data_IF_305629756337
#
_entry.id   IF_305629756337
#
_cell.length_a   1.000
_cell.length_b   1.000
_cell.length_c   1.000
_cell.angle_alpha   90.00
_cell.angle_beta   90.00
_cell.angle_gamma   90.00
#
_symmetry.space_group_name_H-M   'P 1'
#
loop_
_entity.id
_entity.type
_entity.pdbx_description
1 polymer ?
#
# COMPACT_ATOMS: atom_id res chain seq x y z
N UNK A 1 1.06 -12.24 -12.40
CA UNK A 1 0.19 -11.51 -12.16
C UNK A 1 -0.25 -12.23 -10.83
N UNK A 2 -0.28 -11.53 -9.32
CA UNK A 2 -1.04 -11.74 -8.35
C UNK A 2 -1.73 -10.73 -7.68
N UNK A 3 -3.36 -11.30 -7.71
CA UNK A 3 -4.34 -10.43 -7.14
C UNK A 3 -5.28 -10.77 -6.00
N UNK A 4 -4.87 -9.67 -4.99
CA UNK A 4 -5.73 -9.86 -4.06
C UNK A 4 -6.38 -8.34 -3.84
N UNK A 5 -7.07 -8.26 -2.37
CA UNK A 5 -7.86 -7.41 -2.10
C UNK A 5 -7.89 -6.65 -0.98
N UNK A 6 -7.50 -5.38 -0.59
CA UNK A 6 -7.69 -5.00 0.69
C UNK A 6 -8.93 -5.21 1.81
N UNK A 7 -8.61 -6.19 2.81
CA UNK A 7 -10.14 -6.51 2.94
C UNK A 7 -8.94 -7.74 4.36
N UNK A 8 -10.37 -7.66 5.51
CA UNK A 8 -9.91 -8.64 7.10
C UNK A 8 -9.48 -9.74 6.20
N UNK A 9 -8.96 -10.61 6.85
CA UNK A 9 -8.42 -11.86 6.88
C UNK A 9 -9.23 -12.83 6.85
N UNK A 10 -10.60 -12.57 7.45
CA UNK A 10 -11.96 -13.44 7.49
C UNK A 10 -12.88 -13.53 6.23
N UNK A 11 -12.47 -12.96 5.08
CA UNK A 11 -12.92 -12.77 3.56
C UNK A 11 -12.52 -14.06 2.87
N UNK A 12 -10.67 -14.48 4.03
CA UNK A 12 -9.72 -15.24 3.03
C UNK A 12 -10.39 -16.38 2.03
N UNK A 13 -11.32 -17.37 2.81
CA UNK A 13 -12.12 -18.60 2.12
C UNK A 13 -13.09 -18.24 1.16
N UNK A 14 -13.62 -17.01 1.30
CA UNK A 14 -14.63 -16.71 0.18
C UNK A 14 -13.75 -16.29 -1.07
N UNK A 15 -12.52 -15.28 -0.56
CA UNK A 15 -11.98 -14.98 -1.82
C UNK A 15 -10.99 -16.31 -2.11
N UNK A 16 -10.33 -17.15 -1.91
CA UNK A 16 -9.92 -18.38 -2.22
C UNK A 16 -10.90 -19.03 -2.79
N UNK A 17 -12.15 -19.31 -2.73
CA UNK A 17 -13.55 -19.60 -3.51
C UNK A 17 -13.43 -18.91 -5.30
N UNK A 18 -13.55 -17.60 -4.95
CA UNK A 18 -13.02 -16.96 -5.95
C UNK A 18 -12.07 -17.26 -7.02
N UNK A 19 -10.74 -17.35 -6.83
CA UNK A 19 -10.05 -17.63 -7.65
C UNK A 19 -8.81 -16.40 -7.45
N UNK A 20 -8.60 -15.58 -6.09
CA UNK A 20 -7.98 -14.12 -5.50
C UNK A 20 -6.47 -15.29 -4.97
N UNK A 21 -5.67 -14.38 -4.95
CA UNK A 21 -4.35 -15.05 -4.77
C UNK A 21 -4.13 -14.77 -3.19
N UNK A 22 -3.91 -13.76 -2.50
CA UNK A 22 -3.72 -13.33 -1.01
C UNK A 22 -4.63 -12.43 -0.97
N UNK A 23 -4.67 -11.96 0.35
CA UNK A 23 -5.34 -10.85 1.44
C UNK A 23 -4.22 -9.95 1.61
N UNK A 24 -4.58 -8.34 1.36
CA UNK A 24 -4.29 -7.49 2.09
C UNK A 24 -4.50 -6.61 3.32
N UNK A 25 -4.24 -7.12 4.42
CA UNK A 25 -4.63 -7.17 6.01
C UNK A 25 -4.14 -5.34 6.21
N UNK A 26 -5.12 -5.05 7.11
CA UNK A 26 -4.81 -3.11 7.52
C UNK A 26 -3.62 -3.92 8.66
N UNK A 27 -2.44 -3.24 8.63
CA UNK A 27 -1.16 -3.12 9.35
C UNK A 27 -1.45 -3.13 11.12
N UNK A 28 -2.72 -2.12 11.77
CA UNK A 28 -3.20 -2.17 13.05
C UNK A 28 -3.96 -3.18 13.52
N UNK A 29 -4.57 -4.10 12.13
CA UNK A 29 -5.49 -5.75 12.59
C UNK A 29 -4.48 -6.66 12.41
N UNK A 30 -3.08 -7.29 11.67
CA UNK A 30 -2.30 -8.00 11.84
C UNK A 30 -1.15 -8.09 12.37
N UNK A 31 -0.48 -6.28 12.39
CA UNK A 31 0.86 -6.46 12.64
C UNK A 31 0.69 -5.94 14.18
N UNK A 32 0.15 -5.09 14.77
CA UNK A 32 -0.36 -4.22 15.91
C UNK A 32 0.80 -3.69 16.67
N UNK A 33 1.69 -3.23 15.96
CA UNK A 33 2.90 -2.29 16.15
C UNK A 33 2.97 -1.49 17.58
N UNK A 34 2.01 -1.49 17.43
CA UNK A 34 1.83 -0.22 19.15
C UNK A 34 1.17 -1.11 20.30
N UNK A 35 1.23 -2.89 20.18
CA UNK A 35 1.07 -3.88 21.00
C UNK A 35 2.75 -4.19 21.74
N UNK A 36 2.47 -5.12 22.86
CA UNK A 36 3.49 -5.33 23.30
C UNK A 36 3.79 -7.23 22.42
N UNK A 37 4.87 -8.06 22.77
CA UNK A 37 4.95 -9.22 21.99
C UNK A 37 3.83 -9.89 22.41
N UNK A 38 3.45 -10.10 23.72
CA UNK A 38 2.71 -10.78 24.46
C UNK A 38 0.91 -10.45 24.57
N UNK A 39 1.18 -9.56 23.85
CA UNK A 39 -0.26 -8.69 23.43
C UNK A 39 -0.64 -9.07 22.31
N UNK A 40 0.06 -9.47 21.11
CA UNK A 40 -0.02 -9.42 20.07
C UNK A 40 -0.40 -10.87 19.29
N UNK A 41 -1.45 -10.90 18.25
CA UNK A 41 -2.19 -11.81 18.09
C UNK A 41 -2.30 -12.29 16.77
N UNK A 42 -1.41 -11.29 15.44
CA UNK A 42 -1.57 -11.21 14.70
C UNK A 42 -1.29 -12.71 14.09
N UNK A 43 -0.26 -13.54 14.43
CA UNK A 43 0.41 -14.71 14.17
C UNK A 43 -0.92 -15.53 13.99
N UNK A 44 -1.66 -15.79 15.46
CA UNK A 44 -2.95 -16.96 15.52
C UNK A 44 -3.45 -16.78 14.62
N UNK A 45 -4.11 -15.22 14.28
CA UNK A 45 -4.83 -14.80 13.17
C UNK A 45 -4.61 -15.01 11.59
N UNK A 46 -3.05 -14.86 11.02
CA UNK A 46 -2.68 -15.54 10.12
C UNK A 46 -2.76 -17.06 9.92
N UNK A 47 -2.76 -17.92 11.08
CA UNK A 47 -2.47 -18.84 10.78
C UNK A 47 -3.86 -19.67 10.23
N UNK A 48 -4.72 -18.71 10.41
CA UNK A 48 -6.16 -19.73 10.27
C UNK A 48 -6.75 -18.66 8.85
N UNK A 49 -5.94 -17.89 7.95
CA UNK A 49 -6.30 -17.51 6.63
C UNK A 49 -6.43 -18.35 5.71
N UNK A 50 -7.00 -18.29 4.77
CA UNK A 50 -7.23 -19.66 3.51
C UNK A 50 -6.52 -19.19 2.77
N UNK A 51 -6.10 -18.24 2.18
CA UNK A 51 -4.76 -17.56 1.43
C UNK A 51 -3.69 -16.51 1.84
N UNK A 52 -2.42 -17.22 1.76
CA UNK A 52 -1.40 -16.10 2.35
C UNK A 52 -2.18 -14.89 2.47
N UNK A 53 -1.42 -13.94 3.46
CA UNK A 53 -1.51 -12.66 3.53
C UNK A 53 0.00 -11.95 3.46
N UNK A 54 -0.02 -11.40 2.19
CA UNK A 54 1.42 -11.23 1.17
C UNK A 54 0.95 -9.89 1.04
N UNK A 55 0.70 -8.84 1.35
CA UNK A 55 0.79 -7.17 1.71
C UNK A 55 -0.04 -6.96 3.03
N UNK A 56 0.14 -5.61 3.75
CA UNK A 56 -0.09 -5.25 4.76
C UNK A 56 -0.16 -3.57 4.15
N UNK A 57 -1.34 -2.62 4.07
CA UNK A 57 -1.93 -1.45 4.34
C UNK A 57 -1.78 -0.48 5.12
N UNK A 58 -2.02 0.96 5.47
CA UNK A 58 -2.04 1.91 6.65
C UNK A 58 -1.13 1.41 7.37
N UNK A 59 0.04 1.49 6.90
CA UNK A 59 1.18 1.22 8.00
C UNK A 59 1.52 1.67 9.52
N UNK A 60 1.03 3.44 9.38
CA UNK A 60 0.93 4.08 10.78
C UNK A 60 -0.74 4.06 11.10
N UNK A 61 -0.70 4.34 12.51
CA UNK A 61 -2.04 4.55 12.58
C UNK A 61 -1.70 5.95 12.73
N UNK A 62 -2.85 6.85 13.11
CA UNK A 62 -3.17 8.36 13.04
C UNK A 62 -2.67 9.31 14.32
N UNK A 63 -2.27 8.35 15.16
CA UNK A 63 -1.17 8.74 16.72
C UNK A 63 -0.19 8.90 16.26
N UNK A 64 0.54 7.96 15.71
CA UNK A 64 1.86 8.55 15.28
C UNK A 64 2.32 9.09 14.18
N UNK A 65 2.76 10.24 14.44
CA UNK A 65 3.58 11.56 13.41
C UNK A 65 4.62 11.03 12.67
N UNK A 66 4.69 11.34 11.81
CA UNK A 66 5.82 11.66 10.84
C UNK A 66 6.01 12.51 10.01
N UNK A 67 5.47 13.85 10.61
CA UNK A 67 5.78 14.89 10.25
C UNK A 67 4.95 15.61 11.66
N UNK A 68 5.70 17.06 11.63
CA UNK A 68 5.38 17.85 12.46
C UNK A 68 5.95 18.00 13.79
N UNK A 69 5.62 19.04 14.83
CA UNK A 69 6.48 18.69 16.10
C UNK A 69 6.37 17.55 17.25
N UNK A 70 5.72 16.68 16.87
CA UNK A 70 5.01 15.57 17.58
C UNK A 70 5.49 14.13 16.81
N UNK A 71 6.65 14.52 15.98
CA UNK A 71 7.68 13.47 15.45
C UNK A 71 7.97 13.02 16.97
N UNK A 72 8.34 12.10 17.01
CA UNK A 72 9.10 11.01 18.18
C UNK A 72 10.07 9.69 17.17
N UNK A 73 10.46 9.90 16.99
CA UNK A 73 11.77 9.02 16.47
C UNK A 73 11.91 7.45 17.27
N UNK A 74 12.01 7.47 18.31
CA UNK A 74 12.04 6.55 19.35
C UNK A 74 10.59 5.54 19.45
N UNK A 75 9.82 6.46 19.17
CA UNK A 75 8.63 5.46 19.37
C UNK A 75 8.20 5.61 17.76
N UNK A 76 8.73 5.87 16.61
CA UNK A 76 8.37 5.56 15.65
C UNK A 76 9.47 4.01 15.23
N UNK A 77 10.68 4.18 15.45
CA UNK A 77 11.77 2.92 15.38
C UNK A 77 10.76 1.58 16.64
N UNK A 78 10.80 1.76 17.26
CA UNK A 78 9.92 0.54 17.71
C UNK A 78 8.93 0.13 17.62
N UNK A 79 7.88 0.86 16.98
CA UNK A 79 7.02 0.62 15.48
C UNK A 79 7.60 -0.10 14.68
N UNK A 80 8.55 0.08 14.07
CA UNK A 80 8.72 0.20 12.83
C UNK A 80 9.30 -1.33 13.01
N UNK A 81 10.29 -1.44 14.40
CA UNK A 81 10.48 -3.04 14.21
C UNK A 81 10.00 -4.02 14.69
N UNK A 82 8.72 -3.85 15.63
CA UNK A 82 7.66 -4.65 15.93
C UNK A 82 7.04 -5.17 14.54
N UNK A 83 6.68 -4.22 13.93
CA UNK A 83 6.16 -4.53 12.41
C UNK A 83 7.28 -5.11 11.77
N UNK A 84 8.36 -4.77 11.38
CA UNK A 84 9.15 -5.73 10.11
C UNK A 84 9.49 -6.97 10.66
N UNK A 85 9.68 -7.10 12.55
CA UNK A 85 9.88 -8.56 13.01
C UNK A 85 8.13 -9.34 12.80
N UNK A 86 7.72 -8.69 12.98
CA UNK A 86 5.56 -9.61 12.84
C UNK A 86 5.72 -9.98 11.66
N UNK A 87 6.07 -9.20 10.19
CA UNK A 87 5.70 -9.17 9.04
C UNK A 87 6.29 -10.49 8.28
N UNK A 88 7.67 -10.20 9.00
CA UNK A 88 8.81 -11.76 8.44
C UNK A 88 7.78 -12.18 8.96
N UNK A 89 7.41 -12.72 10.52
CA UNK A 89 7.05 -14.39 11.07
C UNK A 89 5.74 -14.98 10.38
N UNK A 90 4.94 -13.47 10.08
CA UNK A 90 4.23 -14.21 9.14
C UNK A 90 3.55 -14.39 7.54
N UNK A 91 4.67 -13.66 7.02
CA UNK A 91 4.71 -14.32 5.19
C UNK A 91 4.34 -12.97 4.85
N UNK A 92 4.24 -11.31 5.09
CA UNK A 92 4.11 -10.31 4.87
C UNK A 92 5.24 -9.68 4.04
N UNK A 93 5.34 -9.69 2.72
CA UNK A 93 6.03 -9.54 1.79
C UNK A 93 6.21 -7.80 1.50
N UNK A 94 5.03 -7.09 1.53
CA UNK A 94 4.88 -5.48 1.17
C UNK A 94 4.12 -4.98 2.12
N UNK A 95 4.59 -4.02 2.57
CA UNK A 95 3.68 -2.54 3.76
C UNK A 95 4.28 -2.06 3.23
N UNK A 96 2.36 -1.12 3.20
CA UNK A 96 2.06 0.17 2.55
C UNK A 96 2.27 1.89 3.35
N UNK A 97 3.20 2.45 3.09
CA UNK A 97 2.85 3.86 3.99
C UNK A 97 2.24 4.39 3.08
N UNK A 98 0.65 4.57 3.05
CA UNK A 98 0.05 5.37 2.49
C UNK A 98 -0.37 6.29 3.97
N UNK A 99 -0.12 5.77 5.06
CA UNK A 99 -0.71 6.92 6.37
C UNK A 99 -1.05 8.42 6.39
N UNK A 100 -1.89 9.07 5.49
CA UNK A 100 -2.07 10.24 5.49
C UNK A 100 -2.31 11.21 6.67
N UNK A 101 -2.55 10.42 7.93
CA UNK A 101 -3.36 10.76 8.82
C UNK A 101 -1.93 11.07 10.07
N UNK A 102 -1.05 10.34 9.44
CA UNK A 102 0.35 10.14 10.13
C UNK A 102 1.46 11.21 9.53
N UNK A 103 1.56 11.57 8.19
CA UNK A 103 2.07 12.34 7.23
C UNK A 103 1.82 13.79 7.05
N UNK A 104 0.51 14.13 7.09
CA UNK A 104 0.26 15.25 7.12
C UNK A 104 0.50 16.39 7.37
N UNK A 105 1.25 17.31 6.95
CA UNK A 105 1.50 18.31 7.78
C UNK A 105 1.23 19.69 8.25
N UNK A 106 1.30 19.39 9.21
CA UNK A 106 0.12 20.61 10.50
C UNK A 106 0.66 21.49 9.85
N UNK A 107 -0.55 22.80 9.59
CA UNK A 107 -0.76 23.84 9.52
C UNK A 107 0.36 25.07 10.24
N UNK A 108 0.78 25.91 9.67
CA UNK A 108 2.51 26.19 10.21
C UNK A 108 3.21 25.55 10.11
N UNK A 109 3.86 24.68 10.45
CA UNK A 109 4.75 23.80 9.99
C UNK A 109 5.58 24.21 9.13
N UNK A 110 7.10 24.05 9.08
CA UNK A 110 7.80 24.23 7.94
C UNK A 110 7.72 23.06 7.05
N UNK A 111 7.57 23.11 5.56
CA UNK A 111 6.97 22.32 4.88
C UNK A 111 8.71 21.46 4.76
N UNK A 112 10.11 22.59 4.26
CA UNK A 112 10.81 21.78 4.17
C UNK A 112 11.45 20.62 4.86
N UNK A 113 10.83 20.97 6.52
CA UNK A 113 11.29 20.48 8.08
C UNK A 113 10.87 19.22 7.87
N UNK A 114 9.37 18.86 7.48
CA UNK A 114 8.35 18.10 7.57
C UNK A 114 8.96 16.95 6.10
N UNK A 115 9.16 17.65 4.91
CA UNK A 115 10.40 16.43 4.05
C UNK A 115 11.23 16.06 4.43
N UNK A 116 12.34 16.55 5.43
CA UNK A 116 13.43 15.84 5.85
C UNK A 116 12.47 14.90 6.59
N UNK A 117 12.05 15.35 7.62
CA UNK A 117 11.33 14.17 8.48
C UNK A 117 10.72 12.90 7.49
N UNK A 118 10.32 13.21 6.74
CA UNK A 118 10.00 12.04 6.39
C UNK A 118 10.75 11.43 5.66
N UNK A 119 12.22 11.88 4.67
CA UNK A 119 13.03 11.31 4.21
C UNK A 119 13.85 10.37 5.27
N UNK A 120 14.44 11.12 6.75
CA UNK A 120 14.28 10.45 7.77
C UNK A 120 13.67 8.56 8.28
N UNK A 121 12.53 9.18 8.12
CA UNK A 121 11.50 7.97 8.14
C UNK A 121 11.46 7.17 7.22
N UNK A 122 11.39 7.36 5.72
CA UNK A 122 11.95 5.89 4.68
C UNK A 122 13.18 5.79 4.85
N UNK A 123 14.36 6.33 5.62
CA UNK A 123 15.57 5.88 5.60
C UNK A 123 15.54 4.45 6.94
N UNK A 124 14.52 4.78 8.09
CA UNK A 124 14.26 3.95 9.03
C UNK A 124 13.45 2.60 8.07
N UNK A 125 12.28 2.91 7.14
CA UNK A 125 11.73 2.08 6.68
C UNK A 125 12.74 1.05 5.71
N UNK A 126 13.37 1.96 5.38
CA UNK A 126 14.64 0.98 4.36
C UNK A 126 15.37 -0.02 5.04
N UNK A 127 16.03 0.09 6.46
CA UNK A 127 16.37 -0.22 7.08
C UNK A 127 15.77 -1.14 7.69
N UNK A 128 14.54 -1.15 8.29
CA UNK A 128 13.97 -2.32 9.15
C UNK A 128 13.66 -2.96 7.94
N UNK A 129 13.07 -2.96 6.74
CA UNK A 129 12.96 -3.69 5.50
C UNK A 129 13.32 -4.43 5.01
N UNK A 130 14.84 -3.94 5.06
CA UNK A 130 16.00 -4.64 4.45
C UNK A 130 16.63 -6.40 5.78
N UNK A 131 16.72 -5.47 7.24
CA UNK A 131 16.60 -6.63 8.35
C UNK A 131 15.68 -7.78 8.32
N UNK A 132 14.61 -7.30 7.62
CA UNK A 132 13.33 -8.58 8.28
C UNK A 132 12.94 -9.33 6.55
N UNK A 133 13.89 -9.04 5.35
CA UNK A 133 13.10 -9.06 3.80
C UNK A 133 11.95 -8.78 3.36
N UNK A 134 12.03 -7.59 3.87
CA UNK A 134 10.24 -7.06 3.57
C UNK A 134 10.66 -6.12 2.73
N UNK A 135 9.90 -5.60 2.05
CA UNK A 135 9.74 -4.08 1.16
C UNK A 135 8.58 -3.34 1.59
N UNK A 136 9.01 -1.92 1.85
CA UNK A 136 8.20 -0.81 2.18
C UNK A 136 8.48 -0.11 0.97
N UNK A 137 6.70 -0.11 0.48
CA UNK A 137 5.95 1.23 -0.51
C UNK A 137 5.50 2.32 -0.04
N UNK A 138 5.82 3.23 -0.79
CA UNK A 138 5.77 4.92 -0.53
C UNK A 138 4.40 4.71 -1.53
N UNK A 139 3.21 5.25 -0.68
CA UNK A 139 2.00 5.01 -1.50
C UNK A 139 1.53 6.93 -1.71
N UNK A 140 1.17 7.43 -3.11
CA UNK A 140 0.49 8.62 -3.10
C UNK A 140 -0.64 8.95 -2.49
N UNK A 141 -0.91 9.80 -1.93
CA UNK A 141 -2.42 10.16 -1.61
C UNK A 141 -3.07 11.77 -2.48
N UNK A 142 -4.26 11.34 -2.69
CA UNK A 142 -4.99 12.57 -2.98
C UNK A 142 -5.31 13.63 -2.43
N UNK A 143 -4.63 14.59 -2.21
CA UNK A 143 -4.74 16.29 -1.62
C UNK A 143 -6.01 16.35 -0.66
N UNK A 144 -7.06 15.74 -0.77
CA UNK A 144 -8.11 15.55 -0.18
C UNK A 144 -7.92 14.74 1.05
N UNK A 145 -6.91 13.60 1.00
CA UNK A 145 -6.21 12.55 1.83
C UNK A 145 -5.28 13.23 2.93
N UNK A 146 -4.10 13.60 1.78
CA UNK A 146 -2.54 14.05 2.79
C UNK A 146 -2.45 15.40 1.91
N UNK A 147 -2.02 16.33 2.46
CA UNK A 147 -1.08 17.78 2.06
C UNK A 147 0.12 17.10 1.28
N UNK A 148 0.91 16.05 1.30
CA UNK A 148 2.02 15.96 1.25
C UNK A 148 2.37 14.28 0.51
N UNK A 149 3.05 14.56 -0.63
CA UNK A 149 3.19 13.00 -1.44
C UNK A 149 1.72 12.72 -1.92
N UNK A 150 1.86 13.94 -2.82
CA UNK A 150 0.09 13.69 -4.05
C UNK A 150 0.15 13.09 -5.34
N UNK A 151 1.52 12.87 -5.89
CA UNK A 151 1.82 12.26 -7.00
C UNK A 151 2.79 11.22 -7.08
N UNK A 152 2.66 10.33 -7.99
CA UNK A 152 3.78 9.21 -7.58
C UNK A 152 5.12 9.58 -8.39
N UNK A 153 5.32 10.77 -8.84
CA UNK A 153 6.41 11.61 -8.89
C UNK A 153 7.07 11.98 -7.73
N UNK A 154 6.41 12.54 -6.68
CA UNK A 154 6.49 12.79 -5.16
C UNK A 154 6.98 11.32 -4.41
N UNK A 155 6.50 10.76 -4.47
CA UNK A 155 6.39 9.49 -4.11
C UNK A 155 8.18 9.11 -4.30
N UNK A 156 8.77 9.12 -5.67
CA UNK A 156 9.53 9.01 -6.21
C UNK A 156 10.87 9.36 -6.26
N UNK A 157 10.63 11.15 -5.48
CA UNK A 157 11.41 12.00 -4.83
C UNK A 157 11.94 11.16 -3.78
N UNK A 158 11.26 10.69 -2.40
CA UNK A 158 11.61 10.10 -1.54
C UNK A 158 12.26 8.00 -1.83
N UNK A 159 12.20 7.78 -2.57
CA UNK A 159 12.45 6.33 -2.91
C UNK A 159 14.01 6.66 -3.76
N UNK A 160 14.04 7.67 -4.44
CA UNK A 160 15.46 7.96 -5.02
C UNK A 160 16.35 8.58 -4.45
N UNK A 161 16.10 9.33 -3.57
CA UNK A 161 16.82 10.10 -2.54
C UNK A 161 17.74 8.50 -1.47
N UNK A 162 16.80 7.58 -0.94
CA UNK A 162 16.51 6.80 0.32
C UNK A 162 17.61 5.98 -0.59
N UNK A 163 16.98 5.71 -1.80
CA UNK A 163 18.30 4.62 -3.05
C UNK A 163 18.55 3.45 -2.16
N UNK A 164 17.35 2.84 -1.74
CA UNK A 164 17.75 1.29 -0.93
C UNK A 164 16.67 0.15 -1.72
N UNK A 165 17.11 -0.86 -1.80
CA UNK A 165 16.39 -2.22 -2.43
C UNK A 165 15.54 -2.54 -1.80
N UNK A 166 15.21 -1.89 -0.17
CA UNK A 166 13.80 -2.57 0.65
C UNK A 166 12.54 -1.12 0.96
N UNK A 167 12.85 -0.19 -0.29
CA UNK A 167 11.87 1.25 0.01
C UNK A 167 11.29 0.85 -1.75
N UNK A 168 10.38 1.05 -2.27
CA UNK A 168 9.87 1.42 -3.26
C UNK A 168 8.69 2.18 -3.39
N UNK A 169 8.04 1.88 -4.70
CA UNK A 169 6.97 2.91 -5.21
C UNK A 169 5.51 1.81 -4.96
N UNK A 170 4.20 2.78 -4.55
CA UNK A 170 3.01 2.08 -4.86
C UNK A 170 2.40 3.26 -5.99
N UNK A 171 1.63 2.68 -6.92
CA UNK A 171 0.68 3.12 -7.67
C UNK A 171 -1.19 2.86 -7.40
N UNK A 172 -1.61 3.55 -6.56
CA UNK A 172 -2.78 3.53 -6.67
C UNK A 172 -3.62 4.50 -7.74
N UNK A 173 -4.19 3.61 -8.42
CA UNK A 173 -5.46 3.92 -9.27
C UNK A 173 -6.25 5.05 -9.32
N UNK A 174 -6.60 5.11 -7.97
CA UNK A 174 -7.88 6.24 -7.73
C UNK A 174 -7.16 7.47 -7.77
N UNK A 175 -6.34 6.97 -7.08
CA UNK A 175 -5.32 8.67 -6.30
C UNK A 175 -4.89 9.74 -7.83
N UNK A 176 -4.20 8.53 -8.59
CA UNK A 176 -3.67 8.90 -9.97
C UNK A 176 -4.61 9.94 -10.71
N UNK A 177 -5.87 9.07 -10.91
CA UNK A 177 -6.30 9.63 -11.43
C UNK A 177 -7.69 11.42 -10.89
N UNK A 178 -7.61 10.75 -9.36
CA UNK A 178 -8.16 11.90 -8.70
C UNK A 178 -6.82 13.65 -8.88
N UNK A 179 -6.14 13.30 -9.07
CA UNK A 179 -4.73 14.28 -9.11
C UNK A 179 -5.01 14.37 -10.30
N UNK A 180 -5.48 13.69 -11.32
CA UNK A 180 -5.39 14.14 -12.90
C UNK A 180 -3.95 13.81 -13.66
N UNK A 181 -3.41 13.27 -12.80
CA UNK A 181 -1.58 13.01 -12.84
C UNK A 181 -1.77 11.75 -14.08
N UNK A 182 -0.26 12.16 -14.88
CA UNK A 182 -0.70 11.89 -16.56
C UNK A 182 0.00 10.33 -16.18
N UNK A 183 -0.46 9.08 -16.93
CA UNK A 183 -0.16 8.08 -16.90
C UNK A 183 1.43 7.75 -16.99
N UNK A 184 2.10 8.38 -17.78
CA UNK A 184 3.61 8.35 -18.23
C UNK A 184 4.34 8.46 -16.58
N UNK A 185 3.63 9.13 -15.52
CA UNK A 185 4.64 9.30 -14.67
C UNK A 185 5.39 7.76 -13.80
N UNK A 186 3.72 7.10 -14.51
CA UNK A 186 4.03 5.26 -13.65
C UNK A 186 5.17 4.71 -14.66
N UNK A 187 5.15 4.91 -16.05
CA UNK A 187 5.95 4.22 -16.99
C UNK A 187 7.61 5.25 -16.62
N UNK A 188 7.67 6.11 -15.73
CA UNK A 188 9.11 6.89 -15.32
C UNK A 188 9.36 5.71 -13.84
N UNK A 189 8.15 5.88 -13.37
CA UNK A 189 8.57 5.11 -11.87
C UNK A 189 8.44 3.69 -12.02
N UNK A 190 8.63 3.06 -13.18
CA UNK A 190 8.33 1.74 -13.64
C UNK A 190 9.27 0.64 -12.77
N UNK A 191 10.89 0.75 -12.61
CA UNK A 191 11.67 0.11 -11.83
C UNK A 191 11.62 0.00 -10.50
N UNK A 192 10.59 1.36 -10.15
CA UNK A 192 10.50 1.32 -8.60
C UNK A 192 9.55 0.54 -8.21
N UNK A 193 8.61 0.28 -8.58
CA UNK A 193 6.96 0.13 -8.33
C UNK A 193 6.77 -1.52 -7.82
N UNK A 194 6.46 -1.77 -6.92
CA UNK A 194 6.12 -3.09 -6.12
C UNK A 194 4.61 -3.63 -6.06
N UNK A 195 3.93 -2.45 -5.51
CA UNK A 195 3.11 -2.47 -5.28
C UNK A 195 1.95 -1.51 -6.39
N UNK A 196 0.45 -2.52 -6.67
CA UNK A 196 -0.11 -1.22 -7.27
C UNK A 196 -1.77 -1.59 -6.28
N UNK A 197 -2.22 -0.74 -6.31
CA UNK A 197 -3.51 -0.34 -5.30
C UNK A 197 -4.98 -0.09 -6.98
N UNK A 198 -6.09 -1.13 -6.73
CA UNK A 198 -6.94 -0.35 -8.06
C UNK A 198 -8.59 0.06 -7.11
N UNK A 199 -9.08 0.79 -7.63
CA UNK A 199 -10.17 1.21 -7.56
C UNK A 199 -10.73 1.97 -8.69
N UNK A 200 -11.73 2.51 -8.86
CA UNK A 200 -12.34 2.89 -9.83
C UNK A 200 -12.42 4.78 -9.29
N UNK A 201 -12.36 5.62 -10.59
CA UNK A 201 -12.35 7.03 -10.19
C UNK A 201 -13.66 7.61 -9.59
N UNK A 202 -15.14 6.72 -10.16
CA UNK A 202 -15.83 7.22 -10.24
C UNK A 202 -16.60 6.38 -8.56
N UNK A 203 -16.85 7.10 -7.26
CA UNK A 203 -17.20 6.66 -6.20
C UNK A 203 -16.11 5.70 -5.50
N UNK A 204 -14.80 5.62 -5.71
CA UNK A 204 -13.56 4.48 -5.36
C UNK A 204 -14.19 3.06 -5.19
N UNK A 205 -15.35 2.58 -6.18
CA UNK A 205 -15.70 1.23 -5.98
C UNK A 205 -14.65 0.07 -7.21
N UNK A 206 -14.70 -0.72 -6.46
CA UNK A 206 -13.97 -2.12 -7.00
C UNK A 206 -14.04 -2.04 -8.64
N UNK A 207 -12.86 -2.31 -9.24
CA UNK A 207 -12.49 -2.06 -10.70
C UNK A 207 -14.22 -2.51 -11.80
N UNK A 208 -14.18 -2.34 -12.65
CA UNK A 208 -15.35 -1.89 -13.56
C UNK A 208 -16.96 -1.79 -12.94
N UNK A 209 -16.88 -1.44 -11.77
CA UNK A 209 -18.31 -1.50 -10.97
C UNK A 209 -18.75 -0.33 -11.93
N UNK A 210 -18.01 0.67 -11.49
CA UNK A 210 -18.55 2.41 -11.91
C UNK A 210 -18.88 2.12 -13.86
N UNK A 211 -18.47 0.78 -14.29
CA UNK A 211 -18.64 0.77 -15.88
C UNK A 211 -17.53 1.97 -16.63
N UNK A 212 -16.70 2.83 -15.85
CA UNK A 212 -16.39 4.04 -16.45
C UNK A 212 -14.79 4.29 -16.83
N UNK A 213 -14.08 3.17 -15.83
CA UNK A 213 -12.16 3.52 -15.21
C UNK A 213 -11.85 2.40 -16.80
N UNK A 214 -10.24 2.58 -17.32
CA UNK A 214 -10.13 1.57 -18.23
C UNK A 214 -8.71 1.44 -17.92
N UNK A 215 -8.10 0.55 -17.43
CA UNK A 215 -7.02 0.50 -16.71
C UNK A 215 -6.07 -0.58 -17.54
N UNK A 216 -6.65 -0.73 -18.72
CA UNK A 216 -5.27 -1.00 -19.95
C UNK A 216 -4.24 0.09 -20.22
N UNK A 217 -3.77 1.51 -19.93
CA UNK A 217 -2.77 2.35 -20.10
C UNK A 217 -1.81 1.55 -19.04
N UNK A 218 -2.33 1.59 -17.98
CA UNK A 218 -1.60 1.25 -17.01
C UNK A 218 -1.17 -0.21 -16.84
N UNK A 219 -2.01 -0.43 -17.09
CA UNK A 219 -1.69 -2.90 -17.35
C UNK A 219 -0.66 -2.67 -18.56
N UNK A 220 -0.69 -1.87 -19.99
CA UNK A 220 0.38 -2.33 -20.59
C UNK A 220 1.58 -1.23 -20.47
N UNK A 221 1.42 -0.43 -19.23
CA UNK A 221 3.24 -0.03 -18.98
C UNK A 221 2.84 -1.04 -17.89
N UNK A 222 2.85 -1.37 -17.35
CA UNK A 222 3.78 -2.30 -16.14
C UNK A 222 3.60 -3.57 -16.78
N UNK A 223 3.13 -4.23 -17.89
CA UNK A 223 3.36 -5.38 -18.78
C UNK A 223 4.44 -5.03 -19.62
N UNK A 224 4.72 -4.16 -19.73
CA UNK A 224 5.96 -3.79 -20.78
C UNK A 224 7.21 -3.41 -20.18
N UNK A 225 7.01 -3.34 -18.62
CA UNK A 225 7.94 -3.21 -17.77
C UNK A 225 8.01 -4.49 -16.87
N UNK A 226 7.38 -5.49 -17.45
CA UNK A 226 7.77 -6.92 -16.92
C UNK A 226 7.74 -7.18 -15.12
N UNK A 227 6.60 -6.49 -14.57
CA UNK A 227 5.95 -5.91 -13.28
C UNK A 227 5.39 -7.71 -12.83
N UNK A 228 6.38 -7.93 -12.15
CA UNK A 228 5.85 -9.34 -11.20
C UNK A 228 5.51 -8.79 -9.52
N UNK A 229 5.30 -7.45 -9.49
CA UNK A 229 4.77 -7.14 -7.96
C UNK A 229 3.29 -7.38 -7.64
N UNK A 230 2.73 -7.38 -6.57
CA UNK A 230 1.33 -7.51 -6.32
C UNK A 230 0.53 -6.30 -6.51
N UNK A 231 -0.85 -6.89 -6.93
CA UNK A 231 -2.15 -6.07 -6.77
C UNK A 231 -2.96 -6.14 -6.51
N UNK A 232 -3.56 -4.79 -5.55
CA UNK A 232 -4.76 -5.64 -4.76
C UNK A 232 -5.98 -4.42 -4.92
N UNK A 233 -7.03 -5.06 -5.03
CA UNK A 233 -8.29 -4.03 -5.03
C UNK A 233 -8.55 -3.24 -4.19
N UNK A 234 -8.53 -1.78 -3.69
CA UNK A 234 -8.72 -1.21 -2.37
C UNK A 234 -10.10 -0.29 -2.72
N UNK A 235 -10.85 -0.45 -2.53
CA UNK A 235 -12.39 -0.02 -2.57
C UNK A 235 -12.88 0.21 -1.47
N UNK A 236 -13.83 1.68 -1.44
CA UNK A 236 -14.35 2.29 0.20
C UNK A 236 -15.93 1.37 0.07
N UNK A 237 -16.33 0.58 -1.27
CA UNK A 237 -17.32 -0.11 -1.05
C UNK A 237 -16.96 -1.37 -2.29
N UNK A 238 -17.25 -2.78 -1.52
CA UNK A 238 -16.80 -3.60 -2.26
C UNK A 238 -17.65 -5.05 -1.57
N UNK A 239 -18.65 -5.32 -1.85
CA UNK A 239 -19.07 -6.32 -1.64
C UNK A 239 -18.87 -8.04 -2.33
N UNK A 240 -17.94 -8.55 -1.48
CA UNK A 240 -17.00 -9.56 -1.70
C UNK A 240 -17.60 -10.99 -2.25
N UNK A 241 -18.81 -10.80 -1.94
CA UNK A 241 -19.50 -12.30 -1.89
C UNK A 241 -20.59 -11.70 -3.05
N UNK A 242 -21.14 -11.07 -3.51
CA UNK A 242 -21.83 -10.53 -4.54
C UNK A 242 -20.72 -10.30 -5.95
N UNK A 243 -19.49 -9.47 -5.92
CA UNK A 243 -18.87 -8.76 -7.11
C UNK A 243 -17.49 -9.03 -7.04
N UNK A 244 -16.92 -10.15 -5.90
CA UNK A 244 -15.90 -10.82 -5.77
C UNK A 244 -15.07 -11.17 -7.45
N UNK A 245 -15.92 -12.57 -7.89
CA UNK A 245 -15.58 -13.46 -9.16
C UNK A 245 -15.56 -12.19 -10.48
N UNK A 246 -16.56 -11.31 -10.43
CA UNK A 246 -16.73 -10.61 -11.81
C UNK A 246 -15.87 -9.65 -11.65
N UNK A 247 -15.39 -8.89 -10.37
CA UNK A 247 -14.25 -7.81 -10.09
C UNK A 247 -12.85 -8.67 -11.18
N UNK A 248 -12.60 -9.93 -10.24
CA UNK A 248 -11.72 -10.30 -10.39
C UNK A 248 -11.71 -10.55 -11.93
N UNK A 249 -12.38 -10.94 -12.68
CA UNK A 249 -12.53 -11.29 -14.20
C UNK A 249 -12.61 -10.43 -15.11
N UNK A 250 -12.75 -9.24 -14.40
CA UNK A 250 -12.92 -8.12 -15.02
C UNK A 250 -11.27 -7.53 -15.00
N UNK A 251 -10.68 -7.79 -13.92
CA UNK A 251 -9.06 -6.92 -13.78
C UNK A 251 -8.43 -7.78 -14.95
N UNK A 252 -8.76 -9.45 -14.86
CA UNK A 252 -7.82 -10.61 -15.40
C UNK A 252 -8.03 -9.89 -17.13
N UNK A 253 -8.88 -9.91 -17.24
CA UNK A 253 -9.75 -9.12 -18.92
C UNK A 253 -8.94 -7.93 -19.30
N UNK A 254 -8.97 -6.45 -18.37
CA UNK A 254 -8.48 -5.51 -18.80
C UNK A 254 -6.43 -5.87 -18.48
N UNK A 255 -5.98 -6.43 -18.11
CA UNK A 255 -4.64 -7.44 -18.28
C UNK A 255 -4.66 -7.63 -19.17
N UNK A 256 -5.17 -8.67 -19.79
CA UNK A 256 -5.15 -9.39 -20.69
C UNK A 256 -4.87 -8.32 -22.37
N UNK A 257 -6.17 -7.72 -22.39
CA UNK A 257 -6.11 -6.37 -23.23
C UNK A 257 -5.39 -5.64 -23.15
N UNK A 258 -4.54 -5.18 -22.54
CA UNK A 258 -3.52 -4.32 -22.29
C UNK A 258 -1.90 -4.28 -23.15
#
# INVERSE_FOLDING_TARGET
>A
MKLGICTSIENSALMKSQGWDFVEENCQNILQGLLNDDEWTGDERASRSALPVRSANVLLPGSLKVTGPDFEETALATYLNRVGERAKSIGIQTVVFGSGGSRNVPDGFDRSLAQSQIKDFCTALAIVGSANGITFVVEHLRRQECNIINTVGEAMTYVLATNHAALRCLVDTYDLWSENEDVRTVRDAMPWIRHVHLADLEGRVAPGLSGKSDYRPIFSILREGNYDGLISVEASQFDIEKDGERVLDFVRTQWQNA
#
